data_IF_626178582627
#
_entry.id   IF_626178582627
#
_cell.length_a   1.000
_cell.length_b   1.000
_cell.length_c   1.000
_cell.angle_alpha   90.00
_cell.angle_beta   90.00
_cell.angle_gamma   90.00
#
_symmetry.space_group_name_H-M   'P 1'
#
loop_
_entity.id
_entity.type
_entity.pdbx_description
1 polymer ?
#
# COMPACT_ATOMS: atom_id res chain seq x y z
N UNK A 1 42.70 34.53 84.72
CA UNK A 1 41.69 34.02 83.64
C UNK A 1 41.01 34.54 82.70
N UNK A 2 41.00 34.59 81.43
CA UNK A 2 40.13 35.70 80.41
C UNK A 2 39.52 34.62 79.47
N UNK A 3 37.96 34.48 79.42
CA UNK A 3 37.40 33.86 78.77
C UNK A 3 37.06 34.94 77.90
N UNK A 4 38.00 34.80 76.67
CA UNK A 4 37.29 35.69 75.02
C UNK A 4 36.19 34.58 74.65
N UNK A 5 34.98 35.33 74.78
CA UNK A 5 33.62 34.72 74.05
C UNK A 5 33.72 35.21 72.19
N UNK A 6 34.14 34.23 71.85
CA UNK A 6 33.71 34.09 70.40
C UNK A 6 32.42 34.26 70.14
N UNK A 7 32.22 35.52 69.14
CA UNK A 7 30.81 35.48 68.81
C UNK A 7 30.08 34.88 67.65
N UNK A 8 29.76 34.25 67.71
CA UNK A 8 28.25 33.18 66.93
C UNK A 8 27.92 34.25 65.93
N UNK A 9 27.70 35.21 66.43
CA UNK A 9 26.70 35.97 64.94
C UNK A 9 27.99 36.38 63.46
N UNK A 10 29.29 36.47 63.90
CA UNK A 10 30.26 36.72 62.53
C UNK A 10 29.88 35.68 62.00
N UNK A 11 30.10 34.20 62.19
CA UNK A 11 29.82 33.30 61.71
C UNK A 11 28.88 32.98 61.14
N UNK A 12 27.57 32.92 61.42
CA UNK A 12 26.59 33.08 60.38
C UNK A 12 26.09 33.99 59.96
N UNK A 13 26.59 35.62 59.64
CA UNK A 13 26.44 36.79 58.91
C UNK A 13 27.40 36.45 57.98
N UNK A 14 28.66 35.51 57.54
CA UNK A 14 29.41 35.19 56.29
C UNK A 14 28.94 34.25 55.90
N UNK A 15 28.17 33.11 56.72
CA UNK A 15 27.70 31.76 55.76
C UNK A 15 26.23 32.33 54.80
N UNK A 16 25.06 33.21 55.64
CA UNK A 16 24.41 33.85 55.12
C UNK A 16 25.13 35.23 53.98
N UNK A 17 26.01 35.66 53.98
CA UNK A 17 26.59 36.24 52.65
C UNK A 17 26.79 35.20 51.67
N UNK A 18 27.94 34.53 51.83
CA UNK A 18 28.04 33.01 51.10
C UNK A 18 26.81 32.54 50.15
N UNK A 19 25.91 32.25 51.21
CA UNK A 19 24.43 31.43 50.03
C UNK A 19 23.90 33.03 49.47
N UNK A 20 23.69 33.98 49.98
CA UNK A 20 23.35 35.07 48.77
C UNK A 20 24.01 34.98 47.71
N UNK A 21 25.45 34.88 47.65
CA UNK A 21 26.27 35.04 46.90
C UNK A 21 26.27 34.01 45.53
N UNK A 22 25.62 32.49 46.44
CA UNK A 22 25.37 31.24 45.37
C UNK A 22 24.24 31.57 44.74
N UNK A 23 23.35 32.26 45.42
CA UNK A 23 22.14 32.32 44.83
C UNK A 23 21.78 33.56 43.49
N UNK A 24 22.66 34.53 43.58
CA UNK A 24 22.92 35.09 42.24
C UNK A 24 23.45 34.39 41.27
N UNK A 25 24.67 33.80 41.78
CA UNK A 25 25.24 33.39 40.76
C UNK A 25 24.43 32.31 40.12
N UNK A 26 23.62 31.70 40.73
CA UNK A 26 22.70 31.00 39.76
C UNK A 26 21.58 31.27 38.57
N UNK A 27 21.22 32.44 39.50
CA UNK A 27 20.05 33.51 38.66
C UNK A 27 20.37 33.65 37.75
N UNK A 28 22.12 34.36 37.68
CA UNK A 28 22.46 35.09 36.60
C UNK A 28 22.97 33.63 35.61
N UNK A 29 23.55 32.72 36.03
CA UNK A 29 23.24 31.35 35.56
C UNK A 29 21.97 30.91 34.10
N UNK A 30 21.28 30.88 35.08
CA UNK A 30 19.66 30.72 34.59
C UNK A 30 19.72 32.30 33.55
N UNK A 31 19.65 33.12 33.88
CA UNK A 31 19.44 33.96 32.48
C UNK A 31 20.58 34.05 31.49
N UNK A 32 21.42 33.89 31.27
CA UNK A 32 22.72 33.53 30.72
C UNK A 32 21.94 32.33 29.80
N UNK A 33 21.41 30.96 30.46
CA UNK A 33 21.07 29.96 29.88
C UNK A 33 19.64 30.42 28.84
N UNK A 34 18.81 31.38 29.68
CA UNK A 34 17.22 31.65 28.57
C UNK A 34 17.94 32.67 27.56
N UNK A 35 19.12 33.35 27.64
CA UNK A 35 19.27 34.13 26.97
C UNK A 35 20.30 33.20 25.48
N UNK A 36 21.06 31.85 25.77
CA UNK A 36 21.17 31.20 24.71
C UNK A 36 20.53 30.64 23.84
N UNK A 37 19.15 30.21 24.51
CA UNK A 37 17.77 29.52 23.97
C UNK A 37 17.24 30.35 22.62
N UNK A 38 17.93 31.63 22.55
CA UNK A 38 17.37 32.98 21.79
C UNK A 38 18.14 33.45 20.87
N UNK A 39 19.19 32.81 20.45
CA UNK A 39 19.82 33.31 19.32
C UNK A 39 19.23 32.57 17.93
N UNK A 40 18.81 32.78 16.95
CA UNK A 40 18.38 32.40 15.70
C UNK A 40 19.63 31.60 15.28
N UNK A 41 19.29 30.46 14.54
CA UNK A 41 20.79 29.74 14.42
C UNK A 41 20.46 29.96 12.87
N UNK A 42 22.43 30.49 12.38
CA UNK A 42 22.33 30.54 11.72
C UNK A 42 22.24 29.85 10.12
N UNK A 43 21.39 30.57 9.39
CA UNK A 43 21.10 29.77 8.01
C UNK A 43 22.85 29.01 7.29
N UNK A 44 23.29 28.15 7.43
CA UNK A 44 24.28 27.30 6.73
C UNK A 44 25.28 26.62 7.80
N UNK A 45 24.85 26.11 9.11
CA UNK A 45 25.63 25.34 10.07
C UNK A 45 24.86 23.92 9.12
N UNK A 46 25.88 23.07 8.73
CA UNK A 46 25.32 21.25 8.38
C UNK A 46 25.08 21.14 9.57
N UNK A 47 24.00 20.77 9.86
CA UNK A 47 23.46 19.73 11.09
C UNK A 47 24.28 18.24 10.58
N UNK A 48 25.28 18.09 11.75
CA UNK A 48 25.99 16.68 11.62
C UNK A 48 24.71 16.11 11.59
N UNK A 49 24.60 15.05 10.58
CA UNK A 49 24.00 14.33 9.91
C UNK A 49 24.31 12.98 10.77
N UNK A 50 23.79 12.90 12.27
CA UNK A 50 24.16 11.87 13.16
C UNK A 50 22.91 10.70 12.52
N UNK A 51 23.82 9.70 12.11
CA UNK A 51 23.28 8.29 11.18
C UNK A 51 22.11 7.87 12.43
N UNK A 52 22.20 7.70 13.44
CA UNK A 52 21.29 7.45 14.67
C UNK A 52 19.52 8.17 14.42
N UNK A 53 20.21 9.68 14.22
CA UNK A 53 18.72 10.38 14.66
C UNK A 53 17.95 10.83 12.72
N UNK A 54 18.83 9.35 12.10
CA UNK A 54 18.25 9.51 10.45
C UNK A 54 17.53 8.18 10.36
N UNK A 55 17.97 7.14 11.04
CA UNK A 55 17.41 6.09 11.32
C UNK A 55 16.50 5.96 12.40
N UNK A 56 16.03 6.95 13.91
CA UNK A 56 15.41 7.16 14.32
C UNK A 56 14.45 8.01 13.97
N UNK A 57 14.25 8.58 12.70
CA UNK A 57 13.16 9.45 12.38
C UNK A 57 12.73 8.98 11.02
N UNK A 58 13.39 7.73 10.03
CA UNK A 58 13.01 6.54 9.39
C UNK A 58 12.06 5.47 10.21
N UNK A 59 12.35 5.18 11.52
CA UNK A 59 11.62 4.03 12.17
C UNK A 59 10.05 4.97 12.72
N UNK A 60 10.45 5.89 13.12
CA UNK A 60 9.34 6.64 13.78
C UNK A 60 8.36 6.77 12.63
N UNK A 61 9.00 7.23 11.62
CA UNK A 61 7.75 7.72 10.45
C UNK A 61 7.58 6.00 10.00
N UNK A 62 8.29 5.30 9.61
CA UNK A 62 7.84 3.44 9.42
C UNK A 62 6.47 3.07 10.44
N UNK A 63 7.11 3.85 12.18
CA UNK A 63 5.90 3.00 12.90
C UNK A 63 5.07 3.93 13.15
N UNK A 64 5.04 5.12 12.43
CA UNK A 64 3.19 6.28 11.77
C UNK A 64 2.31 5.48 10.82
N UNK A 65 3.55 5.03 10.17
CA UNK A 65 2.78 4.32 8.81
C UNK A 65 2.54 3.35 8.90
N UNK A 66 2.86 2.37 9.42
CA UNK A 66 2.52 1.15 10.18
C UNK A 66 1.23 0.92 11.00
N UNK A 67 1.40 1.70 11.99
CA UNK A 67 -0.15 2.40 12.73
C UNK A 67 -1.57 2.77 12.58
N UNK A 68 -2.44 1.77 12.60
CA UNK A 68 -3.49 1.62 12.19
C UNK A 68 -3.47 2.44 10.42
N UNK A 69 -4.00 2.19 9.36
CA UNK A 69 -4.12 2.46 7.90
C UNK A 69 -5.44 3.84 8.34
N UNK A 70 -4.95 4.92 7.94
CA UNK A 70 -6.19 5.95 8.26
C UNK A 70 -7.17 5.77 7.40
N UNK A 71 -8.55 5.23 7.63
CA UNK A 71 -9.21 4.88 6.92
C UNK A 71 -9.44 5.38 5.33
N UNK A 72 -9.42 6.89 5.96
CA UNK A 72 -10.01 8.01 4.60
C UNK A 72 -8.59 7.77 4.02
N UNK A 73 -7.26 7.32 3.87
CA UNK A 73 -6.09 7.44 2.99
C UNK A 73 -6.34 6.02 2.08
N UNK A 74 -6.79 4.90 2.31
CA UNK A 74 -7.20 3.49 1.85
C UNK A 74 -8.46 3.62 0.96
N UNK A 75 -9.50 4.36 1.64
CA UNK A 75 -10.69 4.38 0.86
C UNK A 75 -10.83 5.01 -0.41
N UNK A 76 -10.13 6.03 -0.62
CA UNK A 76 -9.51 6.57 -2.16
C UNK A 76 -9.19 6.19 -3.29
N UNK A 77 -8.73 5.05 -3.15
CA UNK A 77 -8.03 3.89 -4.40
C UNK A 77 -8.97 2.73 -4.16
N UNK A 78 -9.99 2.58 -3.34
CA UNK A 78 -10.67 1.00 -3.76
C UNK A 78 -12.12 1.62 -3.54
N UNK A 79 -12.57 1.53 -5.20
CA UNK A 79 -14.22 1.94 -5.01
C UNK A 79 -14.97 0.33 -5.15
N UNK A 80 -16.04 0.61 -4.44
CA UNK A 80 -17.30 -0.59 -4.25
C UNK A 80 -17.46 -0.58 -5.46
N UNK A 81 -18.11 -2.05 -6.01
CA UNK A 81 -18.56 -2.28 -7.22
C UNK A 81 -19.63 -3.29 -6.41
N UNK A 82 -21.27 -2.72 -7.22
CA UNK A 82 -22.53 -3.36 -7.00
C UNK A 82 -22.66 -5.04 -7.37
N UNK A 83 -22.27 -6.19 -6.86
CA UNK A 83 -22.73 -7.36 -7.44
C UNK A 83 -23.80 -7.54 -8.67
N UNK A 84 -23.53 -8.29 -9.70
CA UNK A 84 -24.24 -8.07 -10.57
C UNK A 84 -25.91 -8.52 -10.24
N UNK A 85 -27.11 -8.93 -10.76
CA UNK A 85 -28.16 -9.46 -10.32
C UNK A 85 -28.48 -10.85 -10.80
N UNK A 86 -27.37 -10.99 -12.40
CA UNK A 86 -27.48 -11.57 -13.50
C UNK A 86 -25.86 -12.49 -12.86
N UNK A 87 -26.55 -14.28 -12.79
CA UNK A 87 -25.45 -14.68 -12.39
C UNK A 87 -24.23 -15.06 -13.68
N UNK A 88 -23.18 -15.05 -13.45
CA UNK A 88 -21.85 -14.89 -13.95
C UNK A 88 -21.95 -16.32 -15.46
N UNK A 89 -22.30 -17.18 -14.95
CA UNK A 89 -22.82 -18.29 -16.01
C UNK A 89 -23.35 -18.14 -16.81
N UNK A 90 -24.82 -17.44 -16.43
CA UNK A 90 -25.85 -17.17 -17.38
C UNK A 90 -25.42 -16.22 -18.67
N UNK A 91 -24.49 -15.06 -18.18
CA UNK A 91 -24.23 -14.43 -19.00
C UNK A 91 -22.81 -14.57 -20.01
N UNK A 92 -22.41 -15.70 -19.13
CA UNK A 92 -21.00 -16.33 -20.32
C UNK A 92 -21.76 -16.78 -21.39
N UNK A 93 -23.19 -17.98 -20.80
CA UNK A 93 -23.63 -18.42 -21.45
C UNK A 93 -23.97 -17.62 -22.99
N UNK A 94 -25.27 -16.54 -22.56
CA UNK A 94 -25.44 -15.78 -23.66
C UNK A 94 -25.06 -15.53 -25.04
N UNK A 95 -23.30 -15.10 -24.34
CA UNK A 95 -22.22 -14.51 -25.10
C UNK A 95 -22.21 -15.54 -26.37
N UNK A 96 -22.21 -16.68 -26.03
CA UNK A 96 -21.37 -18.04 -26.76
C UNK A 96 -21.99 -18.33 -27.87
N UNK A 97 -22.50 -17.75 -28.22
CA UNK A 97 -24.16 -18.20 -29.62
C UNK A 97 -24.19 -16.91 -29.96
N UNK A 98 -23.11 -15.77 -29.93
CA UNK A 98 -23.16 -14.58 -31.00
C UNK A 98 -21.78 -14.42 -31.57
N UNK A 99 -20.52 -14.69 -31.18
CA UNK A 99 -19.35 -14.90 -31.42
C UNK A 99 -18.66 -15.89 -31.82
N UNK A 100 -17.99 -15.89 -32.86
CA UNK A 100 -16.85 -16.79 -33.35
C UNK A 100 -15.53 -17.00 -32.38
N UNK A 101 -15.57 -18.06 -32.00
CA UNK A 101 -14.48 -18.69 -30.83
C UNK A 101 -13.10 -17.89 -31.20
N UNK A 102 -12.30 -17.56 -30.07
CA UNK A 102 -11.32 -17.64 -29.58
C UNK A 102 -10.67 -18.45 -30.07
N UNK A 103 -8.48 -18.80 -30.54
CA UNK A 103 -8.19 -19.97 -30.11
C UNK A 103 -7.90 -20.10 -29.05
N UNK A 104 -8.23 -21.72 -28.51
CA UNK A 104 -7.78 -21.75 -27.40
C UNK A 104 -6.71 -21.76 -26.87
N UNK A 105 -5.04 -21.71 -27.49
CA UNK A 105 -3.79 -21.06 -27.49
C UNK A 105 -3.85 -19.88 -27.24
N UNK A 106 -4.95 -18.64 -27.42
CA UNK A 106 -5.03 -17.29 -27.43
C UNK A 106 -4.58 -16.34 -26.10
N UNK A 107 -3.32 -15.70 -26.15
CA UNK A 107 -3.06 -15.18 -24.89
C UNK A 107 -3.20 -13.39 -24.92
N UNK A 108 -3.28 -13.35 -26.56
CA UNK A 108 -2.96 -11.46 -26.49
C UNK A 108 -1.22 -11.29 -27.26
N UNK A 109 -1.35 -10.40 -27.51
CA UNK A 109 0.17 -10.28 -28.08
C UNK A 109 0.96 -9.22 -26.59
N UNK A 110 2.17 -9.91 -26.77
CA UNK A 110 2.89 -9.20 -26.19
C UNK A 110 3.77 -8.13 -26.30
N UNK A 111 3.44 -6.61 -25.33
CA UNK A 111 3.57 -5.62 -25.66
C UNK A 111 3.80 -5.00 -23.75
N UNK A 112 4.34 -4.14 -24.13
CA UNK A 112 4.07 -2.54 -22.71
C UNK A 112 3.21 -2.25 -22.49
N UNK A 113 2.61 -2.49 -21.83
CA UNK A 113 0.46 -1.82 -21.28
C UNK A 113 1.02 -0.78 -20.01
N UNK A 114 0.43 0.23 -20.37
CA UNK A 114 1.30 1.75 -19.54
C UNK A 114 -0.73 1.51 -18.66
N UNK A 115 -0.43 1.80 -17.29
CA UNK A 115 -1.37 1.88 -16.42
C UNK A 115 -1.11 3.17 -15.58
N UNK A 116 -2.11 4.05 -16.05
CA UNK A 116 -1.87 5.57 -15.59
C UNK A 116 -2.17 5.66 -14.30
N UNK A 117 -1.95 6.86 -13.52
CA UNK A 117 -2.41 7.13 -12.56
C UNK A 117 -3.96 7.80 -12.64
N UNK A 118 -4.59 7.37 -11.52
CA UNK A 118 -5.90 7.79 -11.32
C UNK A 118 -7.51 7.11 -12.16
N UNK A 119 -6.35 6.29 -12.95
CA UNK A 119 -7.48 5.19 -13.98
C UNK A 119 -7.44 4.22 -13.35
N UNK A 120 -8.63 2.97 -13.32
CA UNK A 120 -8.75 1.85 -12.87
C UNK A 120 -8.82 0.78 -13.42
N UNK A 121 -7.95 -0.50 -12.49
CA UNK A 121 -7.81 -1.68 -13.04
C UNK A 121 -8.42 -2.24 -13.85
N UNK A 122 -9.89 -2.72 -13.60
CA UNK A 122 -10.57 -3.06 -14.61
C UNK A 122 -10.97 -1.97 -16.18
N UNK A 123 -11.09 -0.57 -15.72
CA UNK A 123 -11.07 0.13 -16.59
C UNK A 123 -9.96 -0.41 -17.93
N UNK A 124 -8.51 -0.07 -17.36
CA UNK A 124 -7.62 -0.16 -18.15
C UNK A 124 -7.46 -1.97 -19.13
N UNK A 125 -7.43 -2.74 -18.22
CA UNK A 125 -7.48 -4.12 -18.60
C UNK A 125 -8.74 -4.10 -19.77
N UNK A 126 -9.81 -3.97 -19.34
CA UNK A 126 -10.90 -3.65 -19.97
C UNK A 126 -10.78 -3.30 -21.46
N UNK A 127 -9.98 -2.02 -21.66
CA UNK A 127 -9.67 -1.39 -22.66
C UNK A 127 -8.52 -2.06 -23.59
N UNK A 128 -7.53 -2.45 -22.69
CA UNK A 128 -6.47 -3.22 -23.55
C UNK A 128 -7.31 -4.60 -24.23
N UNK A 129 -7.50 -5.64 -23.80
CA UNK A 129 -8.95 -6.48 -24.03
C UNK A 129 -9.48 -6.18 -25.68
N UNK A 130 -10.36 -5.11 -25.50
CA UNK A 130 -11.31 -4.38 -26.05
C UNK A 130 -10.51 -4.32 -27.27
N UNK A 131 -9.10 -3.71 -27.48
CA UNK A 131 -8.53 -3.59 -28.59
C UNK A 131 -7.95 -4.48 -29.40
N UNK A 132 -7.80 -5.82 -28.46
CA UNK A 132 -7.40 -7.35 -29.10
C UNK A 132 -8.69 -8.21 -29.70
N UNK A 133 -9.73 -7.40 -29.46
CA UNK A 133 -11.05 -8.27 -30.08
C UNK A 133 -11.34 -9.01 -28.85
N UNK A 134 -11.30 -8.96 -27.45
CA UNK A 134 -12.23 -9.14 -26.38
C UNK A 134 -12.56 -8.78 -25.38
N UNK A 135 -13.37 -9.03 -24.40
CA UNK A 135 -13.87 -8.53 -23.57
C UNK A 135 -13.68 -8.78 -22.24
N UNK A 136 -13.68 -8.04 -21.16
CA UNK A 136 -13.55 -8.40 -19.62
C UNK A 136 -14.93 -8.42 -18.94
N UNK A 137 -15.22 -9.61 -17.61
CA UNK A 137 -15.96 -9.73 -16.93
C UNK A 137 -15.22 -9.36 -15.59
N UNK A 138 -15.34 -8.47 -15.21
CA UNK A 138 -14.80 -8.01 -13.73
C UNK A 138 -15.97 -8.82 -12.75
N UNK A 139 -15.78 -9.66 -12.26
CA UNK A 139 -16.44 -10.60 -11.41
C UNK A 139 -16.05 -10.90 -9.82
N UNK A 140 -15.98 -9.16 -9.32
CA UNK A 140 -15.21 -8.51 -7.92
C UNK A 140 -16.11 -7.46 -7.43
N UNK A 141 -16.14 -7.23 -6.01
CA UNK A 141 -17.18 -6.28 -5.39
C UNK A 141 -16.15 -5.00 -5.19
N UNK A 142 -15.13 -4.75 -5.49
CA UNK A 142 -14.16 -3.66 -5.52
C UNK A 142 -13.66 -3.32 -6.76
N UNK A 143 -12.89 -2.26 -7.70
CA UNK A 143 -12.22 -2.32 -8.17
C UNK A 143 -10.96 -1.14 -7.61
N UNK A 144 -9.91 -1.08 -8.15
CA UNK A 144 -8.39 -0.07 -7.39
C UNK A 144 -8.47 0.75 -8.62
N UNK A 145 -8.25 2.03 -8.06
CA UNK A 145 -7.34 2.72 -8.79
C UNK A 145 -5.94 2.97 -9.03
N UNK A 146 -5.49 3.28 -9.97
CA UNK A 146 -3.84 3.64 -9.70
C UNK A 146 -3.01 4.12 -9.46
N UNK A 147 -2.27 4.01 -8.33
CA UNK A 147 -1.68 5.20 -7.56
C UNK A 147 -0.77 5.85 -8.30
N UNK A 148 0.00 5.21 -9.34
CA UNK A 148 1.06 5.52 -9.95
C UNK A 148 1.51 5.30 -11.07
N UNK A 149 1.94 5.69 -12.24
CA UNK A 149 2.25 5.30 -13.37
C UNK A 149 2.66 4.03 -13.40
N UNK A 150 2.77 3.01 -14.22
CA UNK A 150 3.59 1.65 -14.04
C UNK A 150 3.37 1.15 -15.81
N UNK A 151 4.41 0.25 -15.75
CA UNK A 151 4.33 -0.56 -17.24
C UNK A 151 4.03 -2.23 -16.82
N UNK A 152 3.22 -2.77 -17.74
CA UNK A 152 3.42 -4.36 -17.45
C UNK A 152 3.99 -4.75 -18.75
N UNK A 153 4.86 -5.82 -18.67
CA UNK A 153 5.24 -5.84 -19.90
C UNK A 153 5.05 -7.73 -20.06
N UNK A 154 4.11 -7.80 -20.99
CA UNK A 154 3.55 -9.00 -21.24
C UNK A 154 2.34 -9.18 -22.15
N UNK A 155 1.45 -10.25 -21.92
CA UNK A 155 0.19 -10.27 -22.93
C UNK A 155 -1.11 -10.25 -21.93
N UNK A 156 -1.74 -10.25 -22.68
CA UNK A 156 -2.88 -9.10 -22.00
C UNK A 156 -3.93 -10.46 -21.10
N UNK A 157 -3.61 -11.77 -21.44
CA UNK A 157 -3.77 -12.77 -20.36
C UNK A 157 -2.99 -12.99 -19.12
N UNK A 158 -1.46 -12.40 -19.24
CA UNK A 158 -0.49 -12.36 -18.47
C UNK A 158 -1.11 -11.44 -17.56
N UNK A 159 -1.14 -10.22 -17.93
CA UNK A 159 -1.41 -8.93 -17.15
C UNK A 159 -2.63 -8.81 -16.44
N UNK A 160 -3.69 -9.91 -16.87
CA UNK A 160 -4.86 -10.40 -15.91
C UNK A 160 -4.28 -10.96 -15.06
N UNK A 161 -3.28 -11.98 -15.06
CA UNK A 161 -3.45 -12.62 -14.16
C UNK A 161 -1.79 -12.67 -13.07
N UNK A 162 -1.51 -11.10 -13.21
CA UNK A 162 -0.42 -9.87 -12.88
C UNK A 162 -1.52 -9.43 -11.34
N UNK A 163 -2.44 -8.67 -12.34
CA UNK A 163 -3.49 -8.13 -11.49
C UNK A 163 -4.23 -8.79 -10.54
N UNK A 164 -4.97 -9.67 -11.02
CA UNK A 164 -5.49 -11.11 -9.69
C UNK A 164 -4.84 -11.45 -8.57
N UNK A 165 -3.39 -11.18 -9.04
CA UNK A 165 -1.89 -11.64 -7.81
C UNK A 165 -2.04 -10.56 -6.86
N UNK A 166 -2.01 -9.33 -7.71
CA UNK A 166 -1.83 -7.94 -7.25
C UNK A 166 -2.92 -7.18 -6.51
N UNK A 167 -4.14 -8.14 -6.84
CA UNK A 167 -5.25 -7.38 -5.51
C UNK A 167 -5.82 -8.83 -4.38
N UNK A 168 -5.68 -9.69 -4.71
CA UNK A 168 -6.06 -11.09 -3.75
C UNK A 168 -5.94 -11.11 -2.50
N UNK A 169 -4.91 -10.32 -2.14
CA UNK A 169 -4.63 -10.01 -0.45
C UNK A 169 -5.96 -8.94 0.38
N UNK A 170 -6.70 -8.29 -1.25
CA UNK A 170 -7.70 -7.83 -0.70
C UNK A 170 -9.59 -8.16 -0.57
N UNK A 171 -9.03 -9.70 -1.18
CA UNK A 171 -10.61 -10.33 -1.01
C UNK A 171 -10.15 -11.77 0.09
N UNK A 172 -10.93 -12.33 0.70
CA UNK A 172 -11.08 -13.33 1.89
C UNK A 172 -10.91 -14.66 1.00
N UNK A 173 -11.56 -14.66 -0.32
CA UNK A 173 -10.85 -15.89 -1.28
C UNK A 173 -9.95 -15.97 -2.30
N UNK A 174 -9.39 -16.32 -2.77
CA UNK A 174 -8.46 -16.51 -4.11
C UNK A 174 -8.97 -16.26 -5.57
N UNK A 175 -8.02 -14.56 -5.31
CA UNK A 175 -8.85 -13.76 -6.73
C UNK A 175 -8.36 -14.69 -7.92
N UNK A 176 -8.99 -15.63 -9.21
CA UNK A 176 -8.73 -15.90 -9.85
C UNK A 176 -8.93 -15.49 -11.34
N UNK A 177 -7.91 -15.53 -12.40
CA UNK A 177 -8.03 -14.82 -13.69
C UNK A 177 -8.68 -16.35 -14.67
N UNK A 178 -9.80 -16.18 -15.66
CA UNK A 178 -9.51 -17.28 -16.39
C UNK A 178 -10.22 -16.80 -18.16
N UNK A 179 -9.67 -17.23 -18.89
CA UNK A 179 -9.99 -17.15 -20.53
C UNK A 179 -10.85 -17.87 -21.12
N UNK A 180 -11.78 -17.70 -21.64
CA UNK A 180 -12.70 -18.35 -22.22
C UNK A 180 -13.03 -18.01 -23.58
N UNK A 181 -12.57 -18.88 -24.24
CA UNK A 181 -12.55 -18.89 -26.14
C UNK A 181 -13.52 -18.79 -26.13
N UNK A 182 -14.72 -19.52 -26.05
CA UNK A 182 -15.89 -20.03 -26.84
C UNK A 182 -16.35 -18.21 -26.93
N UNK A 183 -16.19 -17.48 -26.02
CA UNK A 183 -17.23 -15.77 -25.38
C UNK A 183 -16.13 -15.02 -25.66
N UNK A 184 -15.04 -15.35 -26.19
CA UNK A 184 -13.97 -14.46 -26.73
C UNK A 184 -13.97 -13.29 -25.17
N UNK A 185 -13.56 -13.84 -23.94
CA UNK A 185 -13.59 -13.11 -22.82
C UNK A 185 -13.18 -13.63 -21.81
N UNK A 186 -12.14 -12.33 -20.81
CA UNK A 186 -11.81 -12.63 -19.85
C UNK A 186 -12.72 -12.61 -18.35
N UNK A 187 -12.54 -13.35 -17.49
CA UNK A 187 -12.77 -13.18 -16.25
C UNK A 187 -12.03 -13.48 -15.10
N UNK A 188 -12.28 -12.06 -14.10
CA UNK A 188 -11.39 -11.99 -12.95
C UNK A 188 -12.48 -12.29 -11.74
N UNK A 189 -12.42 -13.51 -11.00
CA UNK A 189 -13.43 -13.18 -9.61
C UNK A 189 -12.42 -14.55 -8.68
N UNK A 190 -13.41 -13.86 -7.42
CA UNK A 190 -12.75 -14.67 -6.34
C UNK A 190 -13.72 -15.78 -5.98
N UNK A 191 -14.67 -16.00 -6.85
CA UNK A 191 -15.49 -17.16 -6.51
C UNK A 191 -15.92 -17.92 -7.62
N UNK A 192 -14.88 -19.19 -8.19
CA UNK A 192 -14.53 -19.72 -9.46
C UNK A 192 -15.78 -20.68 -9.54
N UNK A 193 -16.61 -20.54 -10.29
CA UNK A 193 -17.62 -21.71 -10.66
C UNK A 193 -16.99 -22.87 -11.17
N UNK A 194 -17.94 -24.28 -11.93
CA UNK A 194 -17.07 -25.81 -11.78
C UNK A 194 -17.21 -25.40 -13.72
N UNK A 195 -18.55 -24.20 -14.25
CA UNK A 195 -18.39 -23.71 -15.85
C UNK A 195 -17.13 -23.09 -16.06
N UNK A 196 -16.27 -22.49 -15.26
CA UNK A 196 -15.06 -21.51 -15.37
C UNK A 196 -14.41 -22.65 -15.54
N UNK A 197 -14.38 -23.73 -14.59
CA UNK A 197 -12.97 -24.55 -14.66
C UNK A 197 -13.55 -26.04 -15.58
N UNK A 198 -14.46 -25.83 -16.29
CA UNK A 198 -14.48 -26.61 -17.25
C UNK A 198 -14.50 -26.10 -18.74
N UNK A 199 -14.74 -25.09 -18.95
CA UNK A 199 -15.13 -24.11 -20.36
C UNK A 199 -13.97 -23.24 -20.60
N UNK A 200 -13.11 -22.93 -19.61
CA UNK A 200 -12.04 -21.92 -19.42
C UNK A 200 -11.06 -22.30 -19.23
N UNK A 201 -9.96 -21.31 -19.71
CA UNK A 201 -8.37 -21.88 -19.05
C UNK A 201 -8.24 -20.67 -18.15
N UNK A 202 -7.79 -21.30 -16.81
CA UNK A 202 -6.89 -20.35 -15.79
C UNK A 202 -5.55 -19.76 -16.35
N UNK A 203 -5.80 -18.10 -16.12
CA UNK A 203 -4.78 -17.72 -16.67
C UNK A 203 -3.28 -17.76 -15.73
N UNK A 204 -3.43 -18.18 -14.33
CA UNK A 204 -2.41 -18.86 -13.58
C UNK A 204 -2.04 -20.70 -14.29
N UNK A 205 -0.64 -20.62 -14.54
CA UNK A 205 0.00 -22.19 -14.66
C UNK A 205 -0.23 -23.14 -13.36
N UNK A 206 -0.34 -22.70 -11.89
CA UNK A 206 -0.30 -23.54 -11.09
C UNK A 206 -2.12 -24.00 -10.80
N UNK A 207 -2.54 -23.26 -11.23
CA UNK A 207 -3.93 -23.45 -11.09
C UNK A 207 -4.44 -24.31 -12.42
N UNK A 208 -4.14 -24.23 -13.70
CA UNK A 208 -4.02 -24.98 -14.48
C UNK A 208 -3.87 -26.51 -14.44
N UNK A 209 -2.67 -26.47 -13.75
CA UNK A 209 -1.86 -27.65 -13.63
C UNK A 209 -2.91 -28.57 -12.68
N UNK A 210 -3.68 -28.02 -11.46
CA UNK A 210 -4.73 -28.58 -10.33
C UNK A 210 -6.24 -29.12 -11.32
N UNK A 211 -6.40 -27.93 -12.21
CA UNK A 211 -7.78 -28.47 -12.92
C UNK A 211 -7.51 -29.90 -13.71
N UNK A 212 -5.92 -29.65 -14.48
CA UNK A 212 -6.05 -30.75 -15.49
C UNK A 212 -6.03 -32.05 -14.60
N UNK A 213 -4.65 -32.17 -13.81
CA UNK A 213 -5.10 -33.14 -12.53
C UNK A 213 -6.14 -33.58 -12.21
N UNK A 214 -7.37 -32.65 -12.09
CA UNK A 214 -8.46 -33.05 -11.14
C UNK A 214 -9.60 -33.85 -12.62
N UNK A 215 -9.59 -33.32 -14.01
CA UNK A 215 -10.08 -33.67 -14.88
C UNK A 215 -9.53 -34.93 -15.25
N UNK A 216 -8.23 -34.90 -14.84
CA UNK A 216 -7.77 -36.75 -15.59
C UNK A 216 -8.24 -38.18 -14.35
N UNK A 217 -8.74 -37.67 -13.45
CA UNK A 217 -9.09 -38.78 -12.15
C UNK A 217 -10.33 -39.09 -12.42
N UNK A 218 -11.67 -38.20 -13.23
CA UNK A 218 -12.88 -38.42 -13.89
C UNK A 218 -13.06 -39.31 -15.15
#
# INVERSE_FOLDING_TARGET
MSKKSFSSSMFWARQLGLAAILIIIAVAVIQLQKHQKNEPVPQGQTVKKDPARGLSSFYAEYRTSSGEPNPDEQSDFVMPLSEQDTPLNERLQAMQSVQKPASGRWVGEHKYRTFKAGGTLREIISNYAQSEGMQVIWELNQDFVVKNNFQVDDTVVGTLNKIARAVDSNFSATVEGFFCPKQRTLVITDKPTDYLRQFCTPTDAAISAEVERAQSMK
#
